data_IF_577172861912
#
_entry.id   IF_577172861912
#
_cell.length_a   1.000
_cell.length_b   1.000
_cell.length_c   1.000
_cell.angle_alpha   90.00
_cell.angle_beta   90.00
_cell.angle_gamma   90.00
#
_symmetry.space_group_name_H-M   'P 1'
#
loop_
_entity.id
_entity.type
_entity.pdbx_description
1 polymer ?
#
# COMPACT_ATOMS: atom_id res chain seq x y z
N UNK A 1 10.81 9.02 -14.09
CA UNK A 1 10.31 7.42 -13.29
C UNK A 1 8.92 7.33 -13.05
N UNK A 2 8.11 6.49 -13.70
CA UNK A 2 6.82 5.38 -13.17
C UNK A 2 6.97 5.17 -11.75
N UNK A 3 6.29 5.46 -10.75
CA UNK A 3 5.94 5.06 -9.87
C UNK A 3 5.24 4.17 -10.05
N UNK A 4 5.33 2.98 -8.87
CA UNK A 4 4.77 1.43 -8.81
C UNK A 4 4.17 1.63 -7.46
N UNK A 5 2.80 0.79 -7.41
CA UNK A 5 2.13 0.53 -6.17
C UNK A 5 3.33 0.17 -4.89
N UNK A 6 3.16 0.31 -3.73
CA UNK A 6 4.45 -0.20 -2.98
C UNK A 6 4.06 -1.39 -2.01
N UNK A 7 2.77 -1.44 -2.50
CA UNK A 7 1.43 -3.09 -2.08
C UNK A 7 1.43 -4.15 -2.81
N UNK A 8 1.77 -5.16 -1.84
CA UNK A 8 1.24 -6.49 -2.63
C UNK A 8 -0.11 -6.97 -2.71
N UNK A 9 -0.86 -7.32 -3.60
CA UNK A 9 -2.13 -6.85 -3.42
C UNK A 9 -3.02 -8.64 -3.94
N UNK A 10 -3.63 -9.85 -3.70
CA UNK A 10 -4.32 -10.42 -4.82
C UNK A 10 -5.30 -9.50 -5.67
N UNK A 11 -4.99 -10.16 -7.00
CA UNK A 11 -5.87 -9.64 -8.01
C UNK A 11 -5.67 -8.35 -8.20
N UNK A 12 -4.00 -7.76 -7.42
CA UNK A 12 -3.59 -6.35 -7.88
C UNK A 12 -3.30 -6.14 -9.93
N UNK A 13 -3.99 -5.09 -10.71
CA UNK A 13 -4.32 -4.81 -11.22
C UNK A 13 -3.01 -4.07 -12.05
N UNK A 14 -1.68 -4.48 -11.25
CA UNK A 14 -0.63 -3.87 -11.90
C UNK A 14 0.03 -4.24 -13.78
N UNK A 15 -0.25 -5.29 -13.47
CA UNK A 15 -0.17 -5.93 -15.34
C UNK A 15 -1.65 -5.40 -16.10
N UNK A 16 -2.29 -5.36 -15.43
CA UNK A 16 -4.12 -4.98 -16.28
C UNK A 16 -3.55 -3.19 -16.73
N UNK A 17 -2.91 -2.47 -16.03
CA UNK A 17 -2.70 -1.04 -16.13
C UNK A 17 -2.77 -1.04 -17.45
N UNK A 18 -1.52 -1.62 -18.21
CA UNK A 18 -1.04 -1.80 -20.06
C UNK A 18 -2.20 -1.66 -20.90
N UNK A 19 -3.44 -2.71 -20.47
CA UNK A 19 -4.54 -3.11 -21.06
C UNK A 19 -5.33 -2.11 -20.92
N UNK A 20 -5.66 -1.93 -19.36
CA UNK A 20 -6.93 -0.63 -19.02
C UNK A 20 -7.12 0.80 -19.40
N UNK A 21 -5.64 0.85 -19.72
CA UNK A 21 -5.63 2.37 -20.34
C UNK A 21 -6.05 2.78 -21.70
N UNK A 22 -6.29 1.84 -22.41
CA UNK A 22 -6.63 1.62 -23.48
C UNK A 22 -8.72 2.18 -23.12
N UNK A 23 -9.21 1.70 -22.24
CA UNK A 23 -10.46 1.17 -22.25
C UNK A 23 -10.69 2.96 -21.58
N UNK A 24 -9.65 3.81 -21.12
CA UNK A 24 -10.17 5.19 -20.86
C UNK A 24 -11.05 5.96 -21.60
N UNK A 25 -12.40 6.63 -21.31
CA UNK A 25 -12.98 7.82 -22.05
C UNK A 25 -11.61 8.82 -22.47
N UNK A 26 -12.21 9.74 -23.28
CA UNK A 26 -10.98 10.42 -23.89
C UNK A 26 -11.00 11.79 -23.40
N UNK A 27 -12.44 11.60 -22.64
CA UNK A 27 -12.46 12.96 -21.44
C UNK A 27 -13.07 12.22 -20.41
N UNK A 28 -12.65 12.41 -19.18
CA UNK A 28 -13.28 12.44 -17.78
C UNK A 28 -12.37 13.29 -16.86
N UNK A 29 -13.43 14.29 -15.94
CA UNK A 29 -12.86 14.75 -14.61
C UNK A 29 -12.72 14.30 -13.32
N UNK A 30 -13.45 13.06 -13.56
CA UNK A 30 -13.03 12.02 -11.91
C UNK A 30 -12.53 10.73 -12.14
N UNK A 31 -11.90 10.28 -11.08
CA UNK A 31 -12.02 9.01 -11.29
C UNK A 31 -12.24 8.37 -9.76
N UNK A 32 -12.55 7.00 -9.65
CA UNK A 32 -13.48 6.37 -8.66
C UNK A 32 -12.99 4.77 -8.76
N UNK A 33 -12.52 4.25 -7.27
CA UNK A 33 -12.07 3.25 -7.12
C UNK A 33 -12.78 2.93 -5.95
N UNK A 34 -13.66 2.23 -5.75
CA UNK A 34 -14.82 1.79 -4.61
C UNK A 34 -14.10 0.38 -3.93
N UNK A 35 -12.91 -0.46 -4.73
CA UNK A 35 -12.36 -1.54 -4.00
C UNK A 35 -11.11 -1.20 -4.69
N UNK A 36 -10.26 -0.01 -3.73
CA UNK A 36 -9.04 0.05 -4.65
C UNK A 36 -7.67 -0.85 -4.17
N UNK A 37 -7.47 -1.81 -3.25
CA UNK A 37 -6.70 -2.61 -2.96
C UNK A 37 -5.64 -2.31 -3.29
N UNK A 38 -4.57 -2.82 -3.54
CA UNK A 38 -3.16 -2.04 -4.41
C UNK A 38 -2.96 -0.93 -4.83
N UNK A 39 -4.26 -0.18 -5.32
CA UNK A 39 -4.12 0.97 -5.92
C UNK A 39 -3.11 1.57 -6.85
N UNK A 40 -2.95 0.10 -7.72
CA UNK A 40 -1.73 0.03 -9.10
C UNK A 40 -2.65 1.38 -10.01
N UNK A 41 -4.32 1.57 -10.10
CA UNK A 41 -4.72 1.97 -11.29
C UNK A 41 -4.56 3.20 -11.43
N UNK A 42 -5.20 3.77 -9.77
CA UNK A 42 -5.31 5.00 -9.43
C UNK A 42 -3.49 6.16 -9.78
N UNK A 43 -2.93 5.04 -9.34
CA UNK A 43 -1.62 5.73 -8.73
C UNK A 43 -0.70 6.04 -10.31
N UNK A 44 -1.33 4.82 -11.75
CA UNK A 44 -1.45 5.47 -12.68
C UNK A 44 -1.92 6.37 -12.99
N UNK A 45 -3.28 6.59 -13.21
CA UNK A 45 -3.79 7.73 -13.22
C UNK A 45 -3.34 9.37 -12.85
N UNK A 46 -2.73 9.16 -11.61
CA UNK A 46 -2.36 10.19 -11.28
C UNK A 46 -1.37 10.96 -11.58
N UNK A 47 -0.50 10.11 -12.26
CA UNK A 47 1.10 9.97 -13.15
C UNK A 47 0.68 10.73 -14.28
N UNK A 48 -0.21 10.13 -14.84
CA UNK A 48 -0.69 10.56 -15.85
C UNK A 48 -1.34 11.92 -16.22
N UNK A 49 -2.37 12.18 -15.41
CA UNK A 49 -3.19 12.88 -15.37
C UNK A 49 -3.63 13.59 -13.83
N UNK A 50 -2.09 14.63 -13.45
CA UNK A 50 -1.72 15.23 -12.26
C UNK A 50 -3.36 16.22 -11.94
N UNK A 51 -4.14 16.61 -12.45
CA UNK A 51 -5.05 17.59 -11.82
C UNK A 51 -6.77 16.52 -11.62
N UNK A 52 -6.64 15.78 -12.49
CA UNK A 52 -7.79 14.51 -12.09
C UNK A 52 -8.23 14.37 -10.84
N UNK A 53 -9.59 14.65 -10.43
CA UNK A 53 -10.17 14.21 -8.73
C UNK A 53 -10.25 12.46 -8.87
N UNK A 54 -9.48 12.40 -7.72
CA UNK A 54 -9.42 11.08 -7.73
C UNK A 54 -10.14 10.71 -6.17
N UNK A 55 -11.13 9.70 -6.41
CA UNK A 55 -11.63 9.13 -4.87
C UNK A 55 -11.55 7.28 -4.77
N UNK A 56 -10.65 7.40 -3.63
CA UNK A 56 -10.50 6.05 -3.58
C UNK A 56 -11.05 5.33 -2.31
N UNK A 57 -11.79 3.70 -1.95
CA UNK A 57 -12.50 3.45 -1.45
C UNK A 57 -11.83 1.95 -0.87
N UNK A 58 -11.47 1.69 0.46
CA UNK A 58 -12.03 0.42 0.56
C UNK A 58 -12.34 -0.65 1.80
N UNK A 59 -13.04 -1.41 1.64
CA UNK A 59 -13.83 -1.83 2.96
C UNK A 59 -12.85 -2.28 4.29
N UNK A 60 -11.42 -2.45 3.95
CA UNK A 60 -10.36 -3.41 4.91
C UNK A 60 -10.06 -1.98 5.40
N UNK A 61 -10.20 -2.18 6.86
CA UNK A 61 -9.45 -0.98 7.44
C UNK A 61 -8.04 -0.45 7.84
N UNK A 62 -7.05 -1.98 7.29
CA UNK A 62 -6.08 -1.33 7.96
C UNK A 62 -5.41 -0.88 6.48
N UNK A 63 -5.82 -1.36 5.09
CA UNK A 63 -5.92 -0.86 3.74
C UNK A 63 -6.13 0.69 3.99
N UNK A 64 -7.25 1.16 4.39
CA UNK A 64 -7.25 2.41 4.40
C UNK A 64 -6.32 3.13 5.11
N UNK A 65 -6.07 3.12 6.51
CA UNK A 65 -4.90 3.61 7.71
C UNK A 65 -3.67 3.75 6.59
N UNK A 66 -3.60 2.80 5.92
CA UNK A 66 -2.09 2.72 5.45
C UNK A 66 -2.67 3.74 4.21
N UNK A 67 -3.31 3.68 3.33
CA UNK A 67 -3.56 4.84 2.20
C UNK A 67 -3.35 6.09 3.15
N UNK A 68 -4.25 6.20 4.13
CA UNK A 68 -4.43 7.98 4.79
C UNK A 68 -3.18 8.18 5.28
N UNK A 69 -2.37 7.05 6.24
CA UNK A 69 -1.11 8.11 6.76
C UNK A 69 -0.10 7.60 5.66
N UNK A 70 -0.04 7.03 4.46
CA UNK A 70 1.09 7.46 3.42
C UNK A 70 0.94 9.02 2.32
N UNK A 71 -1.01 9.24 2.98
CA UNK A 71 -0.97 10.80 2.53
C UNK A 71 -0.75 11.56 2.99
N UNK A 72 -0.84 11.37 4.92
CA UNK A 72 -0.64 12.54 5.57
C UNK A 72 1.01 12.69 6.14
N UNK A 73 2.01 11.45 5.88
CA UNK A 73 3.26 11.95 6.06
C UNK A 73 3.82 10.82 5.39
N UNK A 74 3.82 10.24 4.35
CA UNK A 74 5.24 9.17 3.40
C UNK A 74 6.35 8.79 4.08
N UNK A 75 7.25 9.94 4.10
CA UNK A 75 8.16 9.80 4.66
C UNK A 75 8.10 9.47 6.16
N UNK A 76 7.66 9.76 7.36
CA UNK A 76 7.71 9.44 8.34
C UNK A 76 7.28 7.88 8.26
N UNK A 77 6.09 7.45 7.78
CA UNK A 77 5.91 6.27 7.91
C UNK A 77 6.52 5.21 6.95
N UNK A 78 7.89 5.57 6.12
CA UNK A 78 8.54 4.74 5.59
C UNK A 78 9.83 4.47 6.33
N UNK A 79 10.38 6.12 7.38
CA UNK A 79 11.06 6.11 8.27
C UNK A 79 10.63 4.50 9.21
N UNK A 80 9.60 4.37 9.51
CA UNK A 80 9.21 3.84 10.98
C UNK A 80 9.21 2.46 10.30
N UNK A 81 9.31 2.22 8.74
CA UNK A 81 8.92 0.91 8.30
C UNK A 81 10.48 0.47 7.98
N UNK A 82 11.41 1.24 7.93
CA UNK A 82 12.93 1.25 7.45
C UNK A 82 13.38 0.40 8.94
N UNK A 83 13.09 1.34 9.82
CA UNK A 83 13.60 0.89 11.54
C UNK A 83 13.20 -1.05 11.68
N UNK A 84 11.78 -0.75 11.57
CA UNK A 84 11.52 -2.18 11.65
C UNK A 84 12.20 -3.20 10.89
N UNK A 85 12.78 -2.96 9.59
CA UNK A 85 13.51 -4.04 8.68
C UNK A 85 15.14 -4.00 8.88
N UNK A 86 15.39 -3.24 9.54
CA UNK A 86 16.77 -2.72 10.33
C UNK A 86 17.15 -3.40 11.62
N UNK A 87 15.97 -3.58 12.20
CA UNK A 87 16.27 -3.94 13.45
C UNK A 87 15.69 -5.55 13.68
N UNK A 88 15.07 -5.89 12.86
CA UNK A 88 14.32 -7.24 13.12
C UNK A 88 15.16 -8.31 11.78
N UNK A 89 16.00 -9.51 12.55
CA UNK A 89 16.14 -10.05 11.13
C UNK A 89 15.83 -11.46 11.38
N UNK A 90 15.08 -11.65 12.18
CA UNK A 90 14.32 -13.24 11.92
C UNK A 90 12.54 -12.54 11.82
N UNK A 91 12.51 -13.35 10.30
CA UNK A 91 11.25 -12.74 9.74
C UNK A 91 10.16 -13.58 10.15
N UNK A 92 10.16 -14.82 10.80
CA UNK A 92 9.60 -15.34 11.30
C UNK A 92 8.49 -15.06 12.66
N UNK A 93 9.61 -14.50 13.44
CA UNK A 93 9.28 -13.78 15.09
C UNK A 93 8.68 -12.73 14.81
N UNK A 94 9.30 -12.06 13.68
CA UNK A 94 8.52 -10.87 13.56
C UNK A 94 6.83 -10.99 12.78
N UNK A 95 7.05 -11.78 11.97
CA UNK A 95 5.34 -12.06 11.77
C UNK A 95 4.30 -12.74 13.27
N UNK A 96 4.68 -13.77 13.67
CA UNK A 96 4.53 -14.31 14.71
C UNK A 96 3.93 -12.92 15.94
N UNK A 97 4.84 -11.86 16.11
CA UNK A 97 4.82 -10.39 16.82
C UNK A 97 3.74 -9.79 16.43
N UNK A 98 3.56 -9.89 14.91
CA UNK A 98 2.66 -8.67 13.97
C UNK A 98 0.99 -9.17 14.31
N UNK A 99 0.96 -10.49 14.01
CA UNK A 99 -0.36 -10.83 13.90
C UNK A 99 -1.20 -11.33 15.30
N UNK A 100 -0.22 -11.43 16.16
CA UNK A 100 -0.83 -11.48 17.68
C UNK A 100 -0.72 -10.35 18.12
N UNK A 101 -0.47 -9.02 17.96
CA UNK A 101 -0.83 -7.93 18.50
C UNK A 101 -2.44 -7.59 17.69
N UNK A 102 -2.85 -7.12 18.99
CA UNK A 102 -4.45 -6.69 18.85
C UNK A 102 -4.77 -5.03 17.96
N UNK A 103 -5.19 -5.52 17.13
CA UNK A 103 -5.26 -4.15 16.15
C UNK A 103 -5.61 -3.18 16.86
N UNK A 104 -6.74 -3.43 17.85
CA UNK A 104 -7.44 -2.07 18.91
C UNK A 104 -6.43 -1.66 19.79
N UNK A 105 -5.16 -2.33 19.73
CA UNK A 105 -4.29 -1.90 21.14
C UNK A 105 -3.34 -0.54 20.04
N UNK A 106 -3.48 -0.82 18.97
CA UNK A 106 -2.59 0.23 18.49
C UNK A 106 -3.16 1.77 17.39
N UNK A 107 -2.33 2.38 17.61
CA UNK A 107 -2.35 3.81 16.85
C UNK A 107 -2.79 3.54 15.33
N UNK A 108 -3.47 4.14 14.63
CA UNK A 108 -3.14 4.41 13.17
C UNK A 108 -2.00 4.12 12.63
N UNK A 109 -0.91 4.49 13.17
CA UNK A 109 -0.20 5.18 12.41
C UNK A 109 0.72 3.41 12.87
N UNK A 110 0.37 3.08 14.04
CA UNK A 110 1.67 1.41 13.74
C UNK A 110 0.28 0.69 13.30
N UNK A 111 -1.30 0.20 13.19
CA UNK A 111 -1.64 -0.17 12.42
C UNK A 111 -1.31 -0.11 10.59
N UNK A 112 -1.03 1.16 10.04
CA UNK A 112 -0.66 1.33 8.78
C UNK A 112 1.08 0.93 8.71
N UNK A 113 1.85 0.90 9.56
CA UNK A 113 2.98 -0.09 9.66
C UNK A 113 2.73 -1.37 9.77
N UNK A 114 2.47 -1.71 10.48
CA UNK A 114 2.12 -3.32 10.52
C UNK A 114 1.36 -3.96 9.63
N UNK A 115 0.18 -3.07 8.87
CA UNK A 115 0.03 -3.82 7.68
C UNK A 115 1.04 -3.44 6.36
N UNK A 116 1.64 -2.53 6.35
CA UNK A 116 2.90 -2.82 5.02
C UNK A 116 3.86 -3.90 5.39
N UNK A 117 4.17 -4.16 6.64
CA UNK A 117 5.25 -5.06 6.79
C UNK A 117 4.71 -6.55 6.75
N UNK A 118 3.71 -6.46 7.32
CA UNK A 118 3.11 -7.87 6.85
C UNK A 118 2.34 -8.46 5.10
N UNK A 119 2.05 -7.14 4.75
CA UNK A 119 1.73 -7.33 3.73
C UNK A 119 3.24 -7.55 3.04
N UNK A 120 4.26 -6.83 2.88
CA UNK A 120 5.50 -7.70 2.39
C UNK A 120 6.20 -9.09 2.98
N UNK A 121 5.60 -9.52 3.86
CA UNK A 121 6.34 -10.89 4.62
C UNK A 121 5.51 -12.46 4.49
N UNK A 122 4.01 -12.12 3.89
CA UNK A 122 3.12 -12.96 4.13
C UNK A 122 3.06 -13.90 2.02
N UNK A 123 2.76 -15.01 2.14
CA UNK A 123 2.33 -15.15 0.81
C UNK A 123 1.08 -13.98 0.09
N UNK A 124 1.82 -13.81 -1.45
CA UNK A 124 0.90 -13.00 -1.75
C UNK A 124 0.45 -11.71 -1.55
N UNK A 125 1.42 -11.56 0.00
CA UNK A 125 0.86 -9.99 0.29
C UNK A 125 -0.51 -10.26 0.59
N UNK A 126 -0.94 -11.31 1.39
CA UNK A 126 -2.49 -11.71 1.95
C UNK A 126 -2.42 -11.43 3.33
N UNK A 127 -2.90 -9.97 4.59
CA UNK A 127 -2.05 -9.76 5.70
C UNK A 127 -3.30 -10.50 6.58
N UNK A 128 -4.09 -10.71 5.77
CA UNK A 128 -5.22 -11.43 7.57
C UNK A 128 -5.55 -13.06 7.44
N UNK A 129 -5.10 -13.61 6.37
CA UNK A 129 -4.75 -15.06 6.63
C UNK A 129 -3.82 -15.06 5.58
N UNK A 130 -3.13 -14.63 5.22
CA UNK A 130 -1.24 -15.26 4.88
C UNK A 130 -0.49 -15.85 5.60
N UNK A 131 -0.17 -16.78 5.59
CA UNK A 131 1.02 -17.76 6.64
C UNK A 131 2.32 -16.31 5.95
N UNK A 132 3.96 -16.79 6.70
CA UNK A 132 4.81 -15.88 6.83
C UNK A 132 5.72 -16.99 5.36
N UNK A 133 6.03 -15.92 4.86
CA UNK A 133 6.94 -16.36 3.83
C UNK A 133 8.28 -15.75 4.09
N UNK A 134 9.55 -16.93 4.07
CA UNK A 134 10.50 -16.55 3.97
C UNK A 134 11.74 -15.71 2.72
N UNK A 135 10.87 -16.29 1.55
CA UNK A 135 10.87 -15.93 0.11
C UNK A 135 10.23 -14.17 0.19
N UNK A 136 9.44 -14.19 0.53
CA UNK A 136 9.13 -12.54 0.84
C UNK A 136 9.31 -11.80 1.73
N UNK A 137 9.69 -12.86 3.04
CA UNK A 137 10.69 -11.73 4.17
C UNK A 137 12.02 -10.83 3.66
N UNK A 138 12.90 -12.02 2.28
CA UNK A 138 14.25 -11.72 2.29
C UNK A 138 13.98 -10.73 0.54
N UNK A 139 12.81 -11.46 -0.38
CA UNK A 139 13.08 -10.78 -1.86
C UNK A 139 12.01 -9.76 -1.81
N UNK A 140 10.85 -9.26 -1.05
CA UNK A 140 9.80 -8.30 -1.02
C UNK A 140 9.58 -6.77 -0.25
N UNK A 141 10.08 -7.56 0.87
CA UNK A 141 10.34 -6.50 2.04
C UNK A 141 12.23 -6.04 2.08
N UNK A 142 11.89 -5.32 0.78
CA UNK A 142 13.07 -4.50 0.54
C UNK A 142 12.95 -2.87 0.63
N UNK A 143 13.92 -2.30 0.33
CA UNK A 143 14.43 -0.77 0.44
C UNK A 143 13.41 -0.37 -0.38
N UNK A 144 13.71 -0.55 -1.84
CA UNK A 144 13.13 0.17 -3.02
C UNK A 144 11.68 -0.02 -2.97
N UNK A 145 10.78 -1.11 -1.82
CA UNK A 145 9.76 -1.41 -1.44
C UNK A 145 9.00 0.16 -0.77
N UNK A 146 9.82 -0.16 0.25
CA UNK A 146 10.00 1.40 1.15
C UNK A 146 9.79 2.72 0.62
N UNK A 147 10.96 2.87 -0.41
CA UNK A 147 11.19 4.09 -0.77
C UNK A 147 9.62 4.20 -1.84
N UNK A 148 9.10 3.47 -2.52
CA UNK A 148 7.97 3.35 -3.19
C UNK A 148 6.64 4.44 -2.28
N UNK A 149 7.04 3.68 -0.64
CA UNK A 149 6.34 4.47 0.43
C UNK A 149 6.04 5.66 -0.08
N UNK A 150 7.66 6.04 0.49
CA UNK A 150 8.15 7.59 0.43
C UNK A 150 7.65 8.37 -0.59
N UNK A 151 7.00 7.96 -1.66
CA UNK A 151 6.96 8.40 -2.60
C UNK A 151 5.60 9.14 -2.84
N UNK A 152 4.55 8.19 -2.21
CA UNK A 152 3.51 7.91 -1.76
C UNK A 152 3.03 9.50 -1.88
N UNK A 153 3.24 10.24 -0.60
CA UNK A 153 3.02 11.64 -0.42
C UNK A 153 2.78 12.55 -1.64
N UNK A 154 3.43 12.66 -2.93
CA UNK A 154 2.82 13.20 -4.35
C UNK A 154 2.13 12.73 -4.93
N UNK A 155 1.68 11.27 -4.94
CA UNK A 155 1.07 10.64 -5.48
C UNK A 155 -0.52 11.09 -4.65
N UNK A 156 -0.23 10.74 -3.79
CA UNK A 156 -1.78 10.59 -2.89
C UNK A 156 -2.39 12.57 -2.57
N UNK A 157 -1.69 13.34 -2.77
CA UNK A 157 -2.28 15.12 -2.46
C UNK A 157 -3.60 15.48 -3.84
N UNK A 158 -4.41 15.80 -2.77
CA UNK A 158 -5.26 15.88 -3.19
C UNK A 158 -6.81 14.38 -3.15
N UNK A 159 -6.37 13.51 -3.17
CA UNK A 159 -6.93 12.22 -3.07
C UNK A 159 -7.79 12.18 -2.27
N UNK A 160 -9.18 12.00 -2.14
CA UNK A 160 -10.55 11.55 -1.14
C UNK A 160 -9.99 10.67 -0.95
N UNK A 161 -10.14 9.92 0.30
CA UNK A 161 -9.26 8.45 0.62
C UNK A 161 -11.00 8.45 1.61
N UNK A 162 -11.72 7.25 1.54
CA UNK A 162 -12.93 6.68 2.47
C UNK A 162 -12.95 4.88 2.78
N UNK A 163 -13.00 5.29 3.51
CA UNK A 163 -13.63 3.28 5.01
C UNK A 163 -15.20 3.80 4.75
N UNK A 164 -15.96 3.00 3.41
CA UNK A 164 -17.43 2.83 3.36
C UNK A 164 -17.82 1.70 3.21
#
# INVERSE_FOLDING_TARGET
>A
MIIKTPLRYPGGKSRAVQQMKYLLPNEFAEYREPFVGGGSFFIYLRQRFPDLKIWINDLNPELYFFWKLAQVDSEKLAREITKVRKERRDGQALFDELVNVSAKSLTDFERAVRFFVLNRITFSGVVESGGYSQHAFEGRFTESSIERVAKMGNILEGVKITHL
#
